data_IF_038073338889
#
_entry.id   IF_038073338889
#
_cell.length_a   1.000
_cell.length_b   1.000
_cell.length_c   1.000
_cell.angle_alpha   90.00
_cell.angle_beta   90.00
_cell.angle_gamma   90.00
#
_symmetry.space_group_name_H-M   'P 1'
#
loop_
_entity.id
_entity.type
_entity.pdbx_description
1 polymer ?
#
# COMPACT_ATOMS: atom_id res chain seq x y z
N UNK A 1 31.97 -19.41 33.55
CA UNK A 1 30.98 -18.31 32.60
C UNK A 1 29.75 -19.65 32.03
N UNK A 2 28.80 -19.40 32.38
CA UNK A 2 27.89 -20.16 32.00
C UNK A 2 26.79 -20.07 30.62
N UNK A 3 27.00 -20.85 29.86
CA UNK A 3 25.67 -20.86 28.37
C UNK A 3 25.04 -20.22 28.70
N UNK A 4 24.60 -19.07 28.06
CA UNK A 4 22.68 -18.77 28.41
C UNK A 4 22.31 -19.47 26.67
N UNK A 5 21.37 -20.45 26.72
CA UNK A 5 20.54 -20.53 25.95
C UNK A 5 19.78 -20.27 24.62
N UNK A 6 19.68 -19.39 23.60
CA UNK A 6 19.41 -18.45 22.57
C UNK A 6 17.55 -19.67 22.33
N UNK A 7 16.67 -18.70 23.14
CA UNK A 7 15.29 -19.18 23.09
C UNK A 7 15.19 -18.96 21.30
N UNK A 8 14.07 -20.26 20.95
CA UNK A 8 13.44 -20.33 20.04
C UNK A 8 12.34 -19.05 19.26
N UNK A 9 13.09 -18.30 19.05
CA UNK A 9 12.12 -16.75 18.34
C UNK A 9 10.81 -17.67 17.80
N UNK A 10 10.27 -17.53 17.56
CA UNK A 10 9.05 -17.87 16.99
C UNK A 10 8.64 -17.02 15.50
N UNK A 11 8.78 -17.87 14.52
CA UNK A 11 8.64 -17.59 12.81
C UNK A 11 6.89 -16.79 13.30
N UNK A 12 6.80 -15.35 12.90
CA UNK A 12 5.89 -14.73 12.06
C UNK A 12 6.00 -15.37 10.82
N UNK A 13 4.69 -16.21 10.71
CA UNK A 13 4.58 -17.11 9.01
C UNK A 13 5.18 -16.34 7.98
N UNK A 14 6.19 -16.51 7.45
CA UNK A 14 6.59 -15.92 5.64
C UNK A 14 5.32 -16.96 4.76
N UNK A 15 4.72 -15.55 4.37
CA UNK A 15 3.77 -16.17 3.20
C UNK A 15 4.35 -16.24 1.99
N UNK A 16 3.89 -17.33 1.13
CA UNK A 16 3.81 -17.61 0.19
C UNK A 16 3.43 -16.70 -1.22
N UNK A 17 4.18 -16.55 -2.04
CA UNK A 17 3.96 -16.02 -3.11
C UNK A 17 2.88 -15.82 -3.33
N UNK A 18 2.20 -17.33 -4.11
CA UNK A 18 0.96 -17.19 -4.10
C UNK A 18 -0.33 -16.67 -3.32
N UNK A 19 -0.41 -16.65 -2.56
CA UNK A 19 -0.77 -15.91 -0.75
C UNK A 19 -1.03 -14.62 -0.87
N UNK A 20 0.25 -14.03 -0.93
CA UNK A 20 0.81 -12.69 -0.64
C UNK A 20 -0.51 -12.14 -2.43
N UNK A 21 -0.08 -12.72 -4.03
CA UNK A 21 -0.80 -12.63 -5.31
C UNK A 21 -2.04 -12.69 -4.95
N UNK A 22 -2.56 -13.48 -4.13
CA UNK A 22 -4.08 -13.09 -3.89
C UNK A 22 -4.93 -11.99 -2.78
N UNK A 23 -3.97 -11.65 -1.84
CA UNK A 23 -4.10 -10.29 -1.23
C UNK A 23 -3.88 -9.21 -2.03
N UNK A 24 -2.81 -9.23 -2.90
CA UNK A 24 -2.87 -8.32 -3.94
C UNK A 24 -3.94 -7.91 -4.74
N UNK A 25 -4.87 -9.09 -5.15
CA UNK A 25 -6.07 -8.70 -5.90
C UNK A 25 -7.11 -8.85 -4.79
N UNK A 26 -7.04 -9.18 -3.73
CA UNK A 26 -8.19 -8.48 -2.72
C UNK A 26 -8.32 -6.51 -2.64
N UNK A 27 -7.13 -6.11 -2.66
CA UNK A 27 -6.58 -4.69 -2.65
C UNK A 27 -7.03 -4.18 -3.92
N UNK A 28 -6.82 -4.76 -4.47
CA UNK A 28 -7.26 -3.97 -6.15
C UNK A 28 -8.88 -3.68 -6.43
N UNK A 29 -9.37 -4.41 -5.27
CA UNK A 29 -11.11 -3.98 -5.25
C UNK A 29 -11.08 -3.11 -4.27
N UNK A 30 -10.21 -2.09 -3.68
CA UNK A 30 -10.36 -1.02 -2.40
C UNK A 30 -10.77 0.33 -3.25
N UNK A 31 -11.73 0.73 -2.90
CA UNK A 31 -12.40 2.31 -3.74
C UNK A 31 -11.38 2.89 -4.09
N UNK A 32 -10.31 3.62 -3.16
CA UNK A 32 -8.67 4.31 -3.21
C UNK A 32 -8.00 3.70 -4.41
N UNK A 33 -7.83 2.75 -4.39
CA UNK A 33 -6.77 1.35 -5.70
C UNK A 33 -7.72 2.04 -6.91
N UNK A 34 -8.91 1.72 -6.64
CA UNK A 34 -9.90 1.90 -8.51
C UNK A 34 -9.65 3.31 -8.70
N UNK A 35 -9.82 4.34 -7.44
CA UNK A 35 -9.68 5.51 -7.69
C UNK A 35 -8.08 5.98 -8.60
N UNK A 36 -6.96 5.91 -7.91
CA UNK A 36 -5.86 5.87 -8.26
C UNK A 36 -6.00 5.65 -9.45
N UNK A 37 -5.63 4.25 -10.27
CA UNK A 37 -5.88 3.28 -11.28
C UNK A 37 -6.63 4.30 -12.64
N UNK A 38 -8.10 5.04 -12.26
CA UNK A 38 -8.72 5.80 -13.25
C UNK A 38 -8.09 6.96 -13.38
N UNK A 39 -7.52 7.59 -12.12
CA UNK A 39 -6.56 8.64 -12.28
C UNK A 39 -5.40 8.50 -13.12
N UNK A 40 -4.70 7.39 -13.01
CA UNK A 40 -3.77 6.88 -14.09
C UNK A 40 -4.11 6.46 -15.36
N UNK A 41 -4.75 6.37 -15.38
CA UNK A 41 -5.58 6.16 -17.03
C UNK A 41 -6.12 7.36 -17.94
N UNK A 42 -6.38 8.17 -17.18
CA UNK A 42 -6.52 9.92 -17.26
C UNK A 42 -5.26 10.61 -17.96
N UNK A 43 -4.93 10.15 -16.86
CA UNK A 43 -3.41 11.09 -17.34
C UNK A 43 -2.54 10.20 -17.96
N UNK A 44 -2.56 9.37 -18.74
CA UNK A 44 -2.12 8.50 -19.98
C UNK A 44 -1.37 7.65 -19.62
N UNK A 45 -1.06 6.67 -18.28
CA UNK A 45 -0.44 6.58 -18.02
C UNK A 45 -1.14 5.02 -17.25
N UNK A 46 -2.23 4.34 -18.39
CA UNK A 46 -2.98 3.31 -17.44
C UNK A 46 -2.20 2.02 -17.44
N UNK A 47 -2.33 1.25 -15.84
CA UNK A 47 -1.83 0.39 -15.31
C UNK A 47 -2.65 -0.90 -15.65
N UNK A 48 -2.09 -2.12 -16.06
CA UNK A 48 -2.99 -3.21 -16.39
C UNK A 48 -2.49 -4.28 -15.30
N UNK A 49 -3.04 -5.40 -15.23
CA UNK A 49 -3.29 -6.35 -14.35
C UNK A 49 -2.01 -6.92 -13.70
N UNK A 50 -0.92 -7.31 -14.81
CA UNK A 50 0.71 -7.66 -14.65
C UNK A 50 1.15 -6.45 -13.98
N UNK A 51 0.72 -4.68 -13.89
CA UNK A 51 1.48 -4.34 -12.96
C UNK A 51 1.49 -4.43 -11.46
N UNK A 52 1.00 -5.58 -10.92
CA UNK A 52 0.89 -5.92 -9.70
C UNK A 52 1.55 -7.26 -9.30
N UNK A 53 2.75 -7.29 -8.62
CA UNK A 53 3.61 -8.87 -8.59
C UNK A 53 3.93 -9.29 -7.23
N UNK A 54 3.35 -10.10 -6.71
CA UNK A 54 4.20 -10.47 -5.64
C UNK A 54 5.22 -11.36 -5.69
N UNK A 55 6.78 -10.80 -5.00
CA UNK A 55 7.70 -11.92 -5.22
C UNK A 55 8.46 -12.32 -3.69
N UNK A 56 9.68 -12.46 -3.79
CA UNK A 56 10.55 -13.16 -2.98
C UNK A 56 11.27 -12.37 -2.79
N UNK A 57 11.78 -11.11 -1.72
CA UNK A 57 12.73 -10.37 -2.11
C UNK A 57 13.54 -10.80 -0.92
N UNK A 58 15.24 -10.98 -1.62
CA UNK A 58 16.35 -11.06 -1.25
C UNK A 58 16.98 -9.95 -0.30
N UNK A 59 17.71 -9.75 0.60
CA UNK A 59 18.75 -8.67 1.54
C UNK A 59 17.32 -7.93 2.29
N UNK A 60 17.78 -6.81 2.38
CA UNK A 60 17.19 -5.52 3.30
C UNK A 60 16.59 -4.44 2.52
N UNK A 61 15.18 -5.19 1.65
CA UNK A 61 14.67 -4.54 0.75
C UNK A 61 13.27 -4.13 1.72
N UNK A 62 12.50 -3.32 1.47
CA UNK A 62 11.26 -2.88 2.05
C UNK A 62 10.26 -3.90 1.48
N UNK A 63 8.93 -3.68 2.15
CA UNK A 63 7.79 -4.98 1.91
C UNK A 63 7.22 -4.38 0.98
N UNK A 64 7.53 -3.18 0.18
CA UNK A 64 7.09 -3.09 -1.33
C UNK A 64 7.89 -2.24 -1.52
N UNK A 65 7.85 -2.39 -3.17
CA UNK A 65 8.56 -1.12 -4.26
C UNK A 65 8.07 -1.26 -5.56
N UNK A 66 8.07 0.34 -5.99
CA UNK A 66 7.77 0.88 -7.95
C UNK A 66 8.79 0.99 -8.11
N UNK A 67 9.13 -0.22 -9.36
CA UNK A 67 10.02 0.21 -9.95
C UNK A 67 9.81 0.97 -11.70
N UNK A 68 9.93 1.79 -11.99
CA UNK A 68 8.99 3.07 -13.22
C UNK A 68 9.66 1.97 -14.62
N UNK A 69 8.37 1.72 -15.32
CA UNK A 69 8.27 1.07 -16.55
C UNK A 69 7.81 -0.48 -15.99
N UNK A 70 8.11 -1.11 -14.75
CA UNK A 70 8.12 -2.43 -14.81
C UNK A 70 7.35 -2.95 -13.86
N UNK A 71 6.61 -2.03 -12.99
CA UNK A 71 5.26 -1.93 -11.70
C UNK A 71 5.41 -2.21 -10.28
N UNK A 72 4.57 -2.39 -9.71
CA UNK A 72 4.47 -2.49 -8.43
C UNK A 72 5.10 -3.77 -7.73
N UNK A 73 5.64 -4.02 -6.57
CA UNK A 73 6.17 -5.76 -6.55
C UNK A 73 6.03 -5.44 -4.74
N UNK A 74 5.82 -6.47 -4.54
CA UNK A 74 5.34 -7.01 -3.06
C UNK A 74 6.19 -8.30 -2.38
N UNK A 75 6.53 -7.63 -1.28
CA UNK A 75 7.47 -8.84 -1.22
C UNK A 75 7.31 -9.91 0.15
N UNK A 76 6.51 -11.46 -0.57
CA UNK A 76 6.02 -12.02 0.42
C UNK A 76 6.26 -12.80 1.53
N UNK A 77 7.97 -12.26 1.68
CA UNK A 77 8.51 -12.88 2.70
C UNK A 77 8.61 -11.69 3.85
N UNK A 78 7.85 -10.62 3.56
CA UNK A 78 7.95 -9.35 4.48
C UNK A 78 6.78 -8.93 4.94
N UNK A 79 5.70 -9.24 4.48
CA UNK A 79 4.18 -9.20 4.80
C UNK A 79 3.68 -10.26 5.14
N UNK A 80 2.51 -10.13 6.29
CA UNK A 80 2.03 -10.74 7.38
C UNK A 80 0.34 -10.55 6.91
N UNK A 81 -0.48 -9.22 7.08
CA UNK A 81 -1.89 -8.81 7.37
C UNK A 81 -2.26 -8.08 5.76
N UNK A 82 -3.73 -8.42 5.59
CA UNK A 82 -4.44 -8.13 4.44
C UNK A 82 -4.02 -6.18 4.13
N UNK A 83 -3.62 -5.57 5.76
CA UNK A 83 -4.32 -4.38 5.50
C UNK A 83 -2.89 -3.62 5.31
N UNK A 84 -2.10 -4.46 5.28
CA UNK A 84 -0.26 -4.44 5.12
C UNK A 84 -0.30 -3.99 3.69
N UNK A 85 -0.37 -5.34 2.73
CA UNK A 85 -0.77 -5.09 1.78
C UNK A 85 -1.59 -4.32 0.78
N UNK A 86 -2.95 -3.82 1.82
CA UNK A 86 -3.64 -2.90 1.24
C UNK A 86 -3.03 -1.59 1.07
N UNK A 87 -2.62 -1.24 2.28
CA UNK A 87 -1.52 0.54 2.62
C UNK A 87 -0.44 0.02 0.95
N UNK A 88 -0.24 -0.84 1.17
CA UNK A 88 1.64 -1.13 0.37
C UNK A 88 1.09 -0.66 -1.01
N UNK A 89 0.24 -1.58 -1.10
CA UNK A 89 -0.46 -1.10 -3.07
C UNK A 89 -0.84 0.52 -3.52
N UNK A 90 -1.71 1.09 -2.39
CA UNK A 90 -2.25 2.32 -1.95
C UNK A 90 -0.89 3.37 -2.32
N UNK A 91 0.21 2.79 -1.79
CA UNK A 91 1.59 4.02 -1.04
C UNK A 91 2.22 3.67 -2.78
N UNK A 92 2.81 2.44 -3.05
CA UNK A 92 3.08 2.23 -4.68
C UNK A 92 2.39 3.19 -5.28
N UNK A 93 1.13 2.68 -5.56
CA UNK A 93 0.54 3.39 -6.84
C UNK A 93 0.40 5.25 -6.56
N UNK A 94 0.57 5.77 -5.43
CA UNK A 94 0.97 6.95 -5.68
C UNK A 94 1.93 7.46 -6.11
N UNK A 95 3.59 6.64 -6.08
CA UNK A 95 4.61 6.38 -6.13
C UNK A 95 4.32 6.91 -8.07
N UNK A 96 3.58 5.71 -8.87
CA UNK A 96 3.69 5.43 -9.91
C UNK A 96 2.88 6.13 -10.89
N UNK A 97 2.09 7.04 -10.04
CA UNK A 97 1.09 8.57 -10.35
C UNK A 97 2.06 9.64 -10.20
N UNK A 98 3.12 10.20 -9.03
CA UNK A 98 3.90 10.72 -8.86
C UNK A 98 5.00 10.38 -10.38
N UNK A 99 5.17 9.59 -10.59
CA UNK A 99 6.18 9.27 -11.34
C UNK A 99 5.66 9.82 -13.10
N UNK A 100 4.40 8.80 -13.23
CA UNK A 100 3.77 9.32 -14.39
C UNK A 100 3.31 10.97 -14.76
N UNK A 101 2.86 11.05 -13.53
CA UNK A 101 2.63 12.89 -13.96
C UNK A 101 3.48 13.81 -13.87
N UNK A 102 4.88 13.49 -13.53
CA UNK A 102 5.74 14.25 -13.18
C UNK A 102 6.79 14.62 -14.58
N UNK A 103 6.31 15.91 -15.12
CA UNK A 103 7.13 16.81 -16.43
C UNK A 103 8.52 16.97 -15.44
N UNK A 104 8.58 17.00 -14.02
CA UNK A 104 9.94 17.31 -13.58
C UNK A 104 10.58 16.52 -12.17
N UNK A 105 9.58 15.72 -11.79
CA UNK A 105 10.29 14.02 -10.78
C UNK A 105 11.46 13.90 -11.44
N UNK A 106 12.63 14.44 -10.02
CA UNK A 106 14.01 13.66 -11.04
C UNK A 106 14.39 12.93 -9.49
N UNK A 107 14.30 11.39 -9.40
CA UNK A 107 13.91 10.03 -8.12
C UNK A 107 15.63 10.59 -7.92
N UNK A 108 16.70 11.22 -8.62
CA UNK A 108 17.85 11.80 -8.08
C UNK A 108 18.42 13.18 -7.14
N UNK A 109 17.20 13.61 -7.17
CA UNK A 109 16.56 14.53 -5.95
C UNK A 109 15.85 14.16 -4.94
N UNK A 110 16.76 14.59 -3.78
CA UNK A 110 16.26 14.01 -2.26
C UNK A 110 14.91 14.77 -2.20
N UNK A 111 14.67 16.05 -2.35
CA UNK A 111 13.60 16.95 -2.40
C UNK A 111 12.08 16.38 -3.06
N UNK A 112 12.65 16.19 -4.49
CA UNK A 112 11.48 15.52 -4.94
C UNK A 112 10.92 13.75 -4.71
N UNK A 113 11.74 13.06 -3.73
CA UNK A 113 11.96 11.73 -3.21
C UNK A 113 11.05 12.02 -1.90
N UNK A 114 11.50 13.45 -0.92
CA UNK A 114 10.82 13.45 -0.10
C UNK A 114 9.35 13.81 -0.38
N UNK A 115 9.06 15.13 -0.90
CA UNK A 115 7.80 15.21 -1.01
C UNK A 115 7.09 13.89 -1.92
N UNK A 116 7.49 12.99 -2.80
CA UNK A 116 6.64 11.69 -3.12
C UNK A 116 5.97 10.86 -1.62
N UNK A 117 7.27 10.69 -0.60
CA UNK A 117 7.05 9.98 0.37
C UNK A 117 6.26 10.58 1.31
N UNK A 118 6.44 11.85 1.49
CA UNK A 118 5.04 12.14 2.35
C UNK A 118 3.78 12.44 1.93
N UNK A 119 3.43 12.67 0.67
CA UNK A 119 2.05 12.21 -0.40
C UNK A 119 2.02 10.79 0.31
N UNK A 120 3.34 10.11 -0.30
CA UNK A 120 2.41 8.46 -0.03
C UNK A 120 2.35 7.97 1.46
N UNK A 121 2.78 8.59 2.05
CA UNK A 121 2.27 8.10 3.73
C UNK A 121 1.30 8.94 3.79
N UNK A 122 0.84 9.93 3.70
CA UNK A 122 -0.22 10.41 3.97
C UNK A 122 -1.72 9.99 3.33
N UNK A 123 -1.39 9.75 2.07
CA UNK A 123 -2.37 9.33 1.51
C UNK A 123 -2.92 7.68 1.58
N UNK A 124 -2.03 6.91 1.60
CA UNK A 124 -2.52 5.78 1.13
C UNK A 124 -2.76 5.03 3.00
N UNK A 125 -2.34 6.15 4.15
CA UNK A 125 -3.31 5.87 5.60
C UNK A 125 -1.92 5.08 6.25
N UNK A 126 -0.71 4.58 5.44
CA UNK A 126 0.67 3.95 6.80
C UNK A 126 0.68 4.74 7.72
N UNK A 127 0.91 6.05 7.58
CA UNK A 127 0.95 7.23 9.29
C UNK A 127 -0.28 6.76 10.43
N UNK A 128 -1.45 6.40 9.83
CA UNK A 128 -2.22 5.82 10.32
C UNK A 128 -2.47 4.31 10.95
N UNK A 129 -1.74 3.83 10.28
CA UNK A 129 -2.01 1.69 10.48
C UNK A 129 -0.54 1.53 11.33
N UNK A 130 0.49 2.20 10.96
CA UNK A 130 1.50 1.97 11.87
C UNK A 130 1.58 2.30 13.55
N UNK A 131 0.70 3.53 13.37
CA UNK A 131 0.50 3.43 14.84
C UNK A 131 -0.93 3.39 15.59
N UNK A 132 -1.55 3.05 14.83
CA UNK A 132 -2.65 1.91 15.62
C UNK A 132 -1.77 0.23 15.81
N UNK A 133 -0.95 -0.12 14.71
CA UNK A 133 -0.23 -1.09 15.22
C UNK A 133 0.69 -1.17 16.11
N UNK A 134 1.26 -0.16 16.48
CA UNK A 134 2.02 0.57 17.77
C UNK A 134 1.24 0.76 18.87
N UNK A 135 0.06 0.67 18.96
CA UNK A 135 -0.63 1.02 19.95
C UNK A 135 -1.94 -0.25 19.94
N UNK A 136 -1.33 -1.56 19.39
CA UNK A 136 -2.01 -2.36 19.54
C UNK A 136 -3.53 -2.50 19.35
N UNK A 137 -4.19 -1.84 18.88
CA UNK A 137 -5.37 -1.94 18.75
C UNK A 137 -6.09 -1.89 17.15
N UNK A 138 -5.58 -3.66 16.91
CA UNK A 138 -6.62 -3.94 15.75
C UNK A 138 -8.01 -3.87 16.26
N UNK A 139 -8.66 -3.39 16.54
CA UNK A 139 -10.00 -2.96 16.40
C UNK A 139 -10.94 -2.64 15.58
N UNK A 140 -11.31 -4.00 14.23
CA UNK A 140 -12.35 -3.15 13.14
C UNK A 140 -13.44 -2.91 13.50
N UNK A 141 -13.54 -1.64 13.57
CA UNK A 141 -14.74 -0.83 14.09
C UNK A 141 -15.19 -0.22 12.23
N UNK A 142 -15.97 -1.01 11.84
CA UNK A 142 -16.63 -0.92 10.34
C UNK A 142 -17.45 0.58 10.88
N UNK A 143 -16.47 1.44 9.58
CA UNK A 143 -17.02 3.01 8.56
C UNK A 143 -18.33 2.29 8.25
N UNK A 144 -19.46 1.83 8.74
CA UNK A 144 -20.24 2.62 7.57
C UNK A 144 -20.71 3.89 7.55
N UNK A 145 -20.86 4.56 6.38
CA UNK A 145 -21.07 6.26 6.03
C UNK A 145 -23.04 6.04 6.94
N UNK A 146 -22.95 6.65 7.53
CA UNK A 146 -24.31 7.26 8.16
C UNK A 146 -24.84 7.96 6.98
N UNK A 147 -25.91 7.55 5.98
CA UNK A 147 -26.66 8.38 4.69
C UNK A 147 -27.02 9.10 5.54
N UNK A 148 -26.53 10.90 5.51
CA UNK A 148 -27.93 11.73 5.96
C UNK A 148 -28.44 11.95 4.74
N UNK A 149 -30.01 11.41 4.88
CA UNK A 149 -31.08 11.59 4.13
C UNK A 149 -30.89 13.64 4.32
N UNK A 150 -30.50 13.90 2.79
CA UNK A 150 -31.43 15.48 2.82
C UNK A 150 -32.46 15.22 2.35
N UNK A 151 -33.83 15.52 3.00
CA UNK A 151 -34.91 15.54 2.43
C UNK A 151 -34.93 16.90 1.70
N UNK A 152 -35.37 16.79 0.52
CA UNK A 152 -35.42 18.22 -0.01
C UNK A 152 -36.84 18.70 0.06
N UNK A 153 -37.11 20.16 -0.22
CA UNK A 153 -37.98 20.95 0.08
C UNK A 153 -39.54 20.40 -1.06
N UNK A 154 -40.20 20.82 -1.01
CA UNK A 154 -41.35 20.82 -1.58
C UNK A 154 -42.70 21.93 -1.13
N UNK A 155 -42.47 22.97 -1.06
CA UNK A 155 -43.92 23.57 -1.67
C UNK A 155 -45.37 22.69 -1.44
N UNK A 156 -45.69 23.69 -0.70
CA UNK A 156 -47.23 23.77 -0.89
C UNK A 156 -47.90 24.91 0.12
#
# INVERSE_FOLDING_TARGET
>A
MAQEPSSPGGSLGVKSVDEVQAMIQKSLQLPKVKFLRQRMAEAGCAVKDNFFRAVVCQGRKGMAYFAPAHGIFVCSNHVTFQDEVNQLIIHELIHAYDDCRAVNLHWNNCAHQACSEIRAGHLSGDCHFMRELLRGHFKLRGHEPQRSKMGGRASQ
#
